data_IF_972668564258
#
_entry.id   IF_972668564258
#
_cell.length_a   1.000
_cell.length_b   1.000
_cell.length_c   1.000
_cell.angle_alpha   90.00
_cell.angle_beta   90.00
_cell.angle_gamma   90.00
#
_symmetry.space_group_name_H-M   'P 1'
#
loop_
_entity.id
_entity.type
_entity.pdbx_description
1 polymer ?
#
# COMPACT_ATOMS: atom_id res chain seq x y z
N UNK A 1 -5.72 -11.74 14.08
CA UNK A 1 -5.84 -12.94 14.64
C UNK A 1 -7.16 -13.35 14.83
N UNK A 2 -7.27 -14.97 14.76
CA UNK A 2 -8.25 -15.46 14.81
C UNK A 2 -8.55 -16.27 16.45
N UNK A 3 -9.39 -15.61 16.29
CA UNK A 3 -9.56 -16.38 17.95
C UNK A 3 -10.91 -17.65 18.00
N UNK A 4 -10.55 -18.49 18.65
CA UNK A 4 -11.18 -19.98 18.19
C UNK A 4 -12.22 -20.07 18.91
N UNK A 5 -13.04 -19.06 18.73
CA UNK A 5 -14.80 -19.49 19.10
C UNK A 5 -15.57 -20.55 17.93
N UNK A 6 -14.94 -21.12 17.34
CA UNK A 6 -15.79 -21.83 16.79
C UNK A 6 -16.31 -21.66 15.45
N UNK A 7 -17.35 -20.92 15.13
CA UNK A 7 -18.07 -20.96 13.78
C UNK A 7 -17.40 -19.16 13.23
N UNK A 8 -16.56 -19.05 13.37
CA UNK A 8 -15.89 -17.93 12.84
C UNK A 8 -15.15 -17.67 11.90
N UNK A 9 -15.50 -17.35 10.36
CA UNK A 9 -14.76 -17.54 9.65
C UNK A 9 -13.29 -17.01 10.09
N UNK A 10 -12.00 -17.59 10.06
CA UNK A 10 -11.02 -17.20 10.42
C UNK A 10 -9.98 -16.97 9.19
N UNK A 11 -10.09 -15.66 8.89
CA UNK A 11 -8.80 -15.53 8.16
C UNK A 11 -7.75 -15.55 8.65
N UNK A 12 -6.89 -16.45 7.68
CA UNK A 12 -5.37 -16.04 8.20
C UNK A 12 -4.41 -15.26 7.98
N UNK A 13 -5.45 -14.44 8.07
CA UNK A 13 -4.32 -12.95 8.38
C UNK A 13 -3.59 -12.86 9.53
N UNK A 14 -2.81 -11.77 9.19
CA UNK A 14 -2.00 -11.88 11.09
C UNK A 14 -1.81 -10.15 10.94
N UNK A 15 -1.38 -9.58 11.89
CA UNK A 15 -1.19 -8.13 11.84
C UNK A 15 0.31 -7.75 11.66
N UNK A 16 0.57 -7.00 10.48
CA UNK A 16 1.22 -6.63 10.33
C UNK A 16 2.19 -5.20 10.21
N UNK A 17 2.57 -4.26 10.94
CA UNK A 17 3.16 -2.99 10.73
C UNK A 17 3.78 -2.79 9.75
N UNK A 18 3.50 -1.69 9.13
CA UNK A 18 4.04 -1.90 7.48
C UNK A 18 4.32 -0.39 7.99
N UNK A 19 5.52 0.52 7.59
CA UNK A 19 6.04 1.45 7.54
C UNK A 19 7.26 1.90 6.68
N UNK A 20 7.49 3.11 6.62
CA UNK A 20 8.13 3.72 5.31
C UNK A 20 8.14 5.29 5.30
N UNK A 21 8.51 5.45 4.02
CA UNK A 21 8.65 6.78 3.79
C UNK A 21 8.32 7.23 2.38
N UNK A 22 7.80 8.28 2.12
CA UNK A 22 7.31 8.71 1.20
C UNK A 22 8.36 9.59 0.16
N UNK A 23 8.83 9.45 -0.72
CA UNK A 23 10.09 10.48 -1.53
C UNK A 23 9.11 10.54 -2.51
N UNK A 24 9.99 12.41 -3.12
CA UNK A 24 9.39 12.76 -4.30
C UNK A 24 10.72 13.44 -4.84
N UNK A 25 10.90 13.40 -6.05
CA UNK A 25 12.12 14.51 -6.85
C UNK A 25 11.91 15.71 -6.72
N UNK A 26 12.96 16.83 -6.78
CA UNK A 26 12.53 18.30 -6.37
C UNK A 26 11.73 18.41 -8.00
N UNK A 27 11.78 18.04 -8.83
CA UNK A 27 11.67 18.77 -10.08
C UNK A 27 9.32 18.16 -9.88
N UNK A 28 9.30 17.83 -9.32
CA UNK A 28 7.82 16.80 -9.68
C UNK A 28 7.10 17.74 -8.45
N UNK A 29 5.72 18.66 -8.99
CA UNK A 29 4.99 19.31 -8.36
C UNK A 29 3.91 18.54 -8.30
N UNK A 30 3.69 18.64 -6.27
CA UNK A 30 2.89 17.63 -5.85
C UNK A 30 1.49 18.21 -4.89
N UNK A 31 0.08 17.81 -5.29
CA UNK A 31 -0.80 18.80 -4.64
C UNK A 31 -0.61 18.45 -2.84
N UNK A 32 -1.76 18.70 -2.40
CA UNK A 32 -1.84 18.52 -0.85
C UNK A 32 -2.06 17.29 -0.56
N UNK A 33 -2.70 16.10 -0.85
CA UNK A 33 -2.91 14.93 -0.42
C UNK A 33 -2.24 14.05 -1.39
N UNK A 34 -1.80 12.75 -0.81
CA UNK A 34 -1.35 11.70 -1.07
C UNK A 34 -1.85 10.56 -0.61
N UNK A 35 -2.24 9.57 -1.11
CA UNK A 35 -3.08 8.29 -0.75
C UNK A 35 -2.23 7.25 -0.80
N UNK A 36 -2.24 6.16 0.49
CA UNK A 36 -1.31 5.24 0.42
C UNK A 36 -2.23 3.81 0.64
N UNK A 37 -1.66 3.14 -0.01
CA UNK A 37 -2.88 2.06 -0.41
C UNK A 37 -1.68 1.10 0.00
N UNK A 38 -2.42 0.04 1.06
CA UNK A 38 -1.71 -1.19 1.61
C UNK A 38 -2.70 -2.50 0.65
N UNK A 39 -1.65 -3.25 0.24
CA UNK A 39 -1.88 -4.26 -0.95
C UNK A 39 -1.13 -5.53 -0.42
N UNK A 40 -2.28 -6.70 -0.06
CA UNK A 40 -1.57 -8.22 0.70
C UNK A 40 -1.33 -8.72 -1.11
N UNK A 41 -0.51 -9.00 -0.96
CA UNK A 41 0.17 -10.43 -2.14
C UNK A 41 0.37 -11.59 -1.73
N UNK A 42 -0.59 -12.56 -2.24
CA UNK A 42 -0.54 -13.70 -1.99
C UNK A 42 -0.28 -14.22 -2.64
N UNK A 43 0.88 -15.04 -2.74
CA UNK A 43 1.53 -15.81 -3.81
C UNK A 43 2.84 -15.25 -4.68
N UNK A 44 3.16 -16.16 -6.13
CA UNK A 44 4.05 -15.64 -6.75
C UNK A 44 3.69 -15.20 -8.04
N UNK A 45 4.74 -14.36 -8.75
CA UNK A 45 4.90 -13.65 -9.80
C UNK A 45 3.39 -13.64 -10.62
N UNK A 46 2.77 -13.53 -12.08
CA UNK A 46 2.15 -13.33 -12.55
C UNK A 46 0.45 -14.48 -12.12
N UNK A 47 0.76 -15.30 -10.91
CA UNK A 47 -0.72 -16.20 -10.44
C UNK A 47 -0.63 -14.87 -8.75
N UNK A 48 -0.05 -14.20 -8.21
CA UNK A 48 -0.19 -13.21 -7.09
C UNK A 48 -1.72 -12.78 -7.16
N UNK A 49 -2.28 -13.10 -5.52
CA UNK A 49 -3.69 -12.41 -5.57
C UNK A 49 -3.15 -11.22 -5.26
N UNK A 50 -3.67 -9.64 -5.46
CA UNK A 50 -3.68 -8.50 -4.61
C UNK A 50 -4.88 -8.19 -4.24
N UNK A 51 -4.78 -7.99 -3.21
CA UNK A 51 -6.25 -7.47 -2.40
C UNK A 51 -5.83 -6.16 -1.75
N UNK A 52 -6.61 -5.50 -1.81
CA UNK A 52 -6.48 -3.92 -1.17
C UNK A 52 -7.29 -3.86 0.31
N UNK A 53 -5.84 -4.03 1.31
CA UNK A 53 -6.54 -4.23 2.94
C UNK A 53 -6.74 -2.72 3.95
N UNK A 54 -6.21 -2.07 3.22
CA UNK A 54 -6.15 -0.35 3.86
C UNK A 54 -5.81 0.78 2.78
N UNK A 55 -5.96 1.93 3.56
CA UNK A 55 -5.86 2.82 2.92
C UNK A 55 -5.20 4.10 3.98
N UNK A 56 -4.16 4.97 3.76
CA UNK A 56 -3.61 5.74 4.44
C UNK A 56 -3.58 7.64 3.72
N UNK A 57 -3.62 8.12 4.59
CA UNK A 57 -3.53 9.52 3.93
C UNK A 57 -2.26 10.65 4.48
N UNK A 58 -1.48 11.19 3.91
CA UNK A 58 -0.51 12.32 4.19
C UNK A 58 -0.98 13.24 3.06
N UNK A 59 -0.49 14.46 3.66
CA UNK A 59 -0.62 16.01 3.33
C UNK A 59 0.86 15.94 2.30
N UNK A 60 1.91 15.76 2.41
CA UNK A 60 3.32 15.97 1.87
C UNK A 60 3.94 14.56 2.10
N UNK A 61 4.83 14.49 1.22
CA UNK A 61 6.06 13.24 1.17
C UNK A 61 6.58 13.33 2.74
N UNK A 62 6.67 12.26 3.14
CA UNK A 62 7.24 11.93 4.67
C UNK A 62 7.21 10.34 5.12
N UNK A 63 7.43 10.23 6.32
CA UNK A 63 7.21 8.79 7.11
C UNK A 63 5.90 8.59 7.38
N UNK A 64 5.48 7.03 7.00
CA UNK A 64 3.96 6.59 7.58
C UNK A 64 4.38 5.45 8.07
N UNK A 65 3.35 4.82 9.14
CA UNK A 65 3.55 4.04 9.59
C UNK A 65 1.91 3.25 10.06
N UNK A 66 1.52 2.03 9.58
CA UNK A 66 0.58 1.15 9.58
C UNK A 66 -0.05 0.06 9.89
N UNK A 67 -1.02 -0.54 11.14
CA UNK A 67 -0.72 -2.22 11.39
C UNK A 67 -1.93 -2.35 10.15
N UNK A 68 -1.69 -3.49 9.44
CA UNK A 68 -2.34 -3.85 8.38
C UNK A 68 -2.77 -5.31 8.95
N UNK A 69 -3.99 -6.12 8.45
CA UNK A 69 -4.08 -8.32 8.35
C UNK A 69 -3.55 -8.02 7.11
N UNK A 70 -2.53 -8.81 7.06
CA UNK A 70 -1.72 -9.69 5.38
C UNK A 70 -1.99 -11.11 5.65
N UNK A 71 -2.29 -11.97 4.70
CA UNK A 71 -2.16 -13.15 4.31
C UNK A 71 -1.16 -13.67 3.82
N UNK A 72 -0.22 -13.07 2.96
CA UNK A 72 0.41 -12.99 2.42
C UNK A 72 1.74 -12.79 2.84
N UNK A 73 3.16 -13.02 2.44
CA UNK A 73 4.69 -13.27 2.79
C UNK A 73 5.16 -11.44 2.32
N UNK A 74 4.30 -10.73 1.83
CA UNK A 74 4.72 -9.66 0.79
C UNK A 74 3.29 -8.58 0.92
N UNK A 75 3.47 -7.22 1.25
CA UNK A 75 2.79 -6.25 1.25
C UNK A 75 3.17 -5.31 0.10
N UNK A 76 2.37 -4.83 -1.14
CA UNK A 76 2.49 -3.57 -1.85
C UNK A 76 1.87 -2.52 -1.56
N UNK A 77 2.95 -1.52 -1.41
CA UNK A 77 2.61 -0.56 -0.72
C UNK A 77 2.73 1.04 -2.33
N UNK A 78 1.41 0.98 -2.43
CA UNK A 78 1.79 2.27 -3.17
C UNK A 78 1.23 3.62 -2.80
N UNK A 79 1.60 4.51 -3.47
CA UNK A 79 1.46 6.41 -3.01
C UNK A 79 1.37 6.83 -3.92
N UNK A 80 -0.28 7.62 -4.54
CA UNK A 80 -0.53 8.18 -5.27
C UNK A 80 -0.60 9.42 -4.78
N UNK A 81 -0.14 10.80 -5.64
CA UNK A 81 -0.63 12.06 -5.80
C UNK A 81 -2.15 12.12 -6.15
N UNK A 82 -2.93 12.23 -5.55
CA UNK A 82 -4.89 12.72 -5.50
C UNK A 82 -4.89 13.78 -5.88
N UNK A 83 -4.58 14.11 -6.55
CA UNK A 83 -4.51 15.58 -6.99
C UNK A 83 -6.80 16.09 -7.24
N UNK A 84 -7.13 15.10 -7.97
CA UNK A 84 -8.77 15.21 -8.03
C UNK A 84 -9.53 14.74 -6.68
N UNK A 85 -9.53 14.23 -5.73
CA UNK A 85 -9.72 13.75 -4.92
C UNK A 85 -10.29 12.61 -4.60
N UNK A 86 -10.19 11.85 -5.98
CA UNK A 86 -10.72 10.15 -6.46
C UNK A 86 -10.69 8.97 -5.40
N UNK A 87 -9.31 9.18 -4.87
CA UNK A 87 -9.02 8.13 -4.29
C UNK A 87 -7.86 7.47 -5.10
N UNK A 88 -8.00 7.69 -6.35
CA UNK A 88 -7.39 6.79 -7.85
C UNK A 88 -6.50 7.43 -8.20
N UNK A 89 -5.29 6.82 -9.11
CA UNK A 89 -4.36 7.28 -9.50
C UNK A 89 -5.28 7.57 -10.72
N UNK A 90 -4.99 8.70 -11.65
CA UNK A 90 -5.92 9.85 -12.99
C UNK A 90 -4.51 9.84 -13.36
N UNK A 91 -4.65 10.12 -14.99
CA UNK A 91 -3.80 10.54 -15.91
C UNK A 91 -3.17 11.62 -15.35
N UNK A 92 -2.08 11.94 -15.02
CA UNK A 92 -1.51 13.14 -14.60
C UNK A 92 -0.79 13.51 -12.96
N UNK A 93 -1.49 12.32 -12.73
CA UNK A 93 -0.93 12.21 -11.08
C UNK A 93 0.12 11.32 -10.89
N UNK A 94 1.00 11.76 -9.72
CA UNK A 94 2.14 10.68 -9.77
C UNK A 94 2.03 9.76 -8.60
N UNK A 95 3.24 9.11 -9.21
CA UNK A 95 2.51 7.80 -7.82
C UNK A 95 4.00 7.13 -7.91
N UNK A 96 3.76 5.59 -6.95
CA UNK A 96 4.75 5.00 -6.99
C UNK A 96 4.71 3.74 -6.10
N UNK A 97 5.54 2.76 -6.00
CA UNK A 97 5.00 1.14 -5.28
C UNK A 97 6.30 0.89 -4.87
N UNK A 98 6.24 0.03 -3.97
CA UNK A 98 7.29 -0.88 -3.10
C UNK A 98 6.29 -2.24 -3.01
N UNK A 99 7.55 -3.36 -3.01
CA UNK A 99 6.92 -4.53 -2.21
C UNK A 99 7.63 -4.68 -1.24
N UNK A 100 7.00 -4.68 -0.28
CA UNK A 100 7.68 -4.99 1.14
C UNK A 100 8.00 -6.33 1.52
N UNK A 101 8.77 -7.38 1.56
CA UNK A 101 8.75 -8.35 2.14
C UNK A 101 8.33 -8.21 3.82
N UNK A 102 7.66 -9.43 4.62
CA UNK A 102 7.03 -8.97 5.94
C UNK A 102 7.58 -10.37 6.46
N UNK A 103 8.37 -9.29 7.40
CA UNK A 103 9.54 -10.56 8.52
C UNK A 103 9.03 -10.01 10.03
N UNK A 104 8.91 -11.08 10.79
CA UNK A 104 9.04 -10.94 11.99
C UNK A 104 7.41 -10.10 12.32
N UNK A 105 6.39 -9.89 11.66
CA UNK A 105 4.85 -8.71 12.06
C UNK A 105 5.43 -7.21 11.60
N UNK A 106 6.65 -7.33 10.63
CA UNK A 106 6.77 -5.97 9.81
C UNK A 106 7.32 -5.95 8.93
N UNK A 107 6.63 -4.79 7.73
CA UNK A 107 7.18 -4.58 6.46
C UNK A 107 8.10 -3.32 6.37
N UNK A 108 8.96 -2.65 5.80
CA UNK A 108 9.37 -1.96 5.33
C UNK A 108 9.37 -1.41 3.90
N UNK A 109 8.61 -0.33 3.73
CA UNK A 109 8.33 0.46 2.23
C UNK A 109 9.22 1.60 2.32
N UNK A 110 10.54 2.15 2.93
CA UNK A 110 10.94 2.91 3.12
C UNK A 110 11.72 3.78 1.71
N UNK A 111 11.53 2.41 0.30
CA UNK A 111 11.80 2.90 -0.93
C UNK A 111 11.04 3.85 -1.55
N UNK A 112 9.90 3.80 -1.17
CA UNK A 112 8.94 4.39 -1.90
C UNK A 112 8.86 5.44 -2.03
N UNK A 113 9.13 5.80 -3.84
CA UNK A 113 9.15 7.38 -4.78
C UNK A 113 8.31 7.37 -5.69
N UNK A 114 7.94 8.54 -5.24
CA UNK A 114 6.74 9.02 -6.77
C UNK A 114 7.41 9.01 -7.68
N UNK A 115 6.74 9.15 -8.85
CA UNK A 115 7.14 8.98 -10.31
C UNK A 115 5.80 9.30 -10.98
N UNK A 116 6.69 10.20 -12.21
CA UNK A 116 5.11 10.70 -13.04
C UNK A 116 5.66 9.39 -14.18
N UNK A 117 4.49 8.75 -14.13
CA UNK A 117 4.67 7.50 -14.84
C UNK A 117 2.92 6.82 -15.45
N UNK A 118 2.86 5.85 -16.38
CA UNK A 118 1.78 5.74 -16.31
C UNK A 118 1.04 4.79 -15.48
N UNK A 119 -0.17 5.32 -14.90
CA UNK A 119 -1.15 4.74 -13.74
C UNK A 119 -0.97 3.11 -13.68
N UNK A 120 -0.94 2.65 -12.54
CA UNK A 120 -1.09 1.02 -12.42
C UNK A 120 -2.63 1.19 -12.83
N UNK A 121 -2.64 -0.66 -13.13
CA UNK A 121 -4.00 -1.21 -12.75
C UNK A 121 -4.63 -1.15 -11.24
N UNK A 122 -5.85 -1.04 -11.45
CA UNK A 122 -6.42 -0.72 -9.94
C UNK A 122 -6.75 -2.04 -9.27
N UNK A 123 -6.06 -1.99 -7.76
CA UNK A 123 -6.44 -3.24 -7.35
C UNK A 123 -7.83 -3.11 -6.16
N UNK A 124 -9.15 -3.72 -6.70
CA UNK A 124 -9.62 -4.40 -5.60
C UNK A 124 -9.79 -4.93 -4.22
N UNK A 125 -10.38 -3.79 -3.24
CA UNK A 125 -10.59 -4.27 -2.12
C UNK A 125 -11.57 -5.82 -2.17
N UNK A 126 -11.47 -6.27 -1.09
CA UNK A 126 -12.42 -7.71 -1.06
C UNK A 126 -13.49 -6.69 0.09
#
# INVERSE_FOLDING_TARGET
>A
MCLAWGAVACSSGRDVEVSGKVTAPSTLTLGDKLVIDFIDVVGDGADAKQTLVSTAELQAPGDFKQTVSLEGDQVLVRAIDDRNGDGKCSAGEAWGEVHAAVTDGKADASALMLGAATCPVEVSAE
#
